data_IF_546541209577
#
_entry.id   IF_546541209577
#
_cell.length_a   1.000
_cell.length_b   1.000
_cell.length_c   1.000
_cell.angle_alpha   90.00
_cell.angle_beta   90.00
_cell.angle_gamma   90.00
#
_symmetry.space_group_name_H-M   'P 1'
#
loop_
_entity.id
_entity.type
_entity.pdbx_description
1 polymer ?
#
# COMPACT_ATOMS: atom_id res chain seq x y z
N UNK A 1 -5.57 -23.93 40.33
CA UNK A 1 -6.54 -23.35 39.18
C UNK A 1 -6.49 -22.19 38.71
N UNK A 2 -6.61 -22.86 37.08
CA UNK A 2 -6.03 -21.40 35.97
C UNK A 2 -7.19 -20.42 36.55
N UNK A 3 -6.67 -19.10 36.16
CA UNK A 3 -7.28 -17.79 36.13
C UNK A 3 -7.69 -17.35 34.69
N UNK A 4 -8.34 -16.55 34.52
CA UNK A 4 -8.62 -15.42 33.54
C UNK A 4 -7.13 -15.05 33.19
N UNK A 5 -6.20 -14.66 34.25
CA UNK A 5 -5.06 -13.80 34.09
C UNK A 5 -4.17 -14.58 33.41
N UNK A 6 -3.96 -16.39 33.95
CA UNK A 6 -3.22 -17.12 33.04
C UNK A 6 -3.43 -16.85 31.55
N UNK A 7 -4.76 -16.89 31.43
CA UNK A 7 -5.11 -16.86 29.92
C UNK A 7 -4.81 -15.69 29.21
N UNK A 8 -5.04 -14.73 29.61
CA UNK A 8 -4.47 -13.40 29.35
C UNK A 8 -2.85 -13.06 28.96
N UNK A 9 -2.37 -13.60 30.11
CA UNK A 9 -0.58 -14.12 29.33
C UNK A 9 -0.19 -14.81 28.96
N UNK A 10 -1.15 -16.20 28.57
CA UNK A 10 -0.58 -17.35 27.58
C UNK A 10 -0.80 -16.82 26.05
N UNK A 11 -2.19 -16.22 26.00
CA UNK A 11 -2.95 -15.99 24.64
C UNK A 11 -2.18 -15.65 23.70
N UNK A 12 -1.42 -14.34 24.07
CA UNK A 12 -0.62 -13.90 22.99
C UNK A 12 0.84 -14.44 22.58
N UNK A 13 1.75 -15.04 23.60
CA UNK A 13 2.63 -15.99 23.61
C UNK A 13 2.53 -17.47 22.58
N UNK A 14 1.39 -18.03 22.78
CA UNK A 14 0.70 -19.07 21.95
C UNK A 14 0.50 -18.50 20.74
N UNK A 15 -0.14 -17.29 20.58
CA UNK A 15 -0.52 -16.95 19.03
C UNK A 15 0.75 -16.39 18.58
N UNK A 16 1.81 -15.57 19.39
CA UNK A 16 2.96 -15.19 18.10
C UNK A 16 3.46 -16.86 18.07
N UNK A 17 3.59 -17.49 18.54
CA UNK A 17 4.33 -19.35 18.53
C UNK A 17 3.82 -19.96 16.96
N UNK A 18 2.59 -19.58 16.87
CA UNK A 18 1.74 -20.15 15.84
C UNK A 18 1.93 -18.99 14.29
N UNK A 19 1.96 -17.78 14.50
CA UNK A 19 2.19 -17.04 13.53
C UNK A 19 3.68 -17.40 13.10
N UNK A 20 4.48 -17.54 13.96
CA UNK A 20 5.66 -18.15 13.60
C UNK A 20 6.37 -19.01 12.84
N UNK A 21 5.24 -19.91 12.89
CA UNK A 21 5.22 -21.25 12.81
C UNK A 21 4.30 -21.65 10.99
N UNK A 22 3.17 -20.60 10.66
CA UNK A 22 2.01 -20.47 10.10
C UNK A 22 3.33 -20.16 8.84
N UNK A 23 4.25 -19.26 8.34
CA UNK A 23 4.68 -18.74 7.40
C UNK A 23 4.40 -17.25 7.25
N UNK A 24 4.47 -15.97 7.53
CA UNK A 24 3.78 -14.78 7.71
C UNK A 24 4.87 -13.80 6.65
N UNK A 25 3.94 -13.26 5.65
CA UNK A 25 4.68 -12.15 5.01
C UNK A 25 4.54 -10.70 5.84
N UNK A 26 5.07 -9.76 5.52
CA UNK A 26 4.79 -8.47 5.52
C UNK A 26 4.08 -8.08 4.60
N UNK A 27 3.41 -7.05 5.35
CA UNK A 27 1.76 -6.60 4.20
C UNK A 27 2.57 -4.87 4.60
N UNK A 28 2.65 -4.20 3.95
CA UNK A 28 2.56 -2.56 3.65
C UNK A 28 1.36 -2.01 3.18
N UNK A 29 1.22 -0.94 3.69
CA UNK A 29 -0.22 0.10 3.55
C UNK A 29 0.39 0.75 2.47
N UNK A 30 -1.31 0.90 1.25
CA UNK A 30 -1.28 1.70 -0.27
C UNK A 30 -2.38 2.78 -0.19
N UNK A 31 -1.48 3.72 -0.85
CA UNK A 31 -2.81 4.63 -1.14
C UNK A 31 -3.48 4.37 -2.59
N UNK A 32 -4.47 5.06 -2.26
CA UNK A 32 -5.20 5.49 -3.63
C UNK A 32 -4.94 6.51 -3.81
N UNK A 33 -4.99 7.03 -5.42
CA UNK A 33 -4.74 8.78 -5.72
C UNK A 33 -5.43 8.58 -7.21
N UNK A 34 -5.78 9.62 -7.32
CA UNK A 34 -6.51 10.24 -9.00
C UNK A 34 -5.17 11.24 -8.91
N UNK A 35 -4.85 11.62 -9.97
CA UNK A 35 -3.90 12.64 -10.64
C UNK A 35 -4.66 13.34 -11.35
N UNK A 36 -4.84 14.58 -11.74
CA UNK A 36 -5.02 15.33 -12.74
C UNK A 36 -4.30 16.11 -13.28
N UNK A 37 -3.70 16.23 -14.31
CA UNK A 37 -2.32 17.13 -15.36
C UNK A 37 -2.73 17.17 -16.45
N UNK A 38 -1.54 18.39 -16.74
CA UNK A 38 -1.78 18.61 -18.71
C UNK A 38 -1.27 17.43 -19.01
N UNK A 39 -1.89 17.14 -20.22
CA UNK A 39 -1.16 16.15 -21.20
C UNK A 39 -0.02 15.64 -21.82
N UNK A 40 0.36 17.38 -21.49
CA UNK A 40 2.32 17.37 -22.27
C UNK A 40 2.70 17.13 -21.19
N UNK A 41 2.28 17.12 -19.62
CA UNK A 41 3.12 16.34 -18.40
C UNK A 41 2.95 15.02 -18.29
N UNK A 42 1.99 14.02 -18.92
CA UNK A 42 1.56 13.19 -18.46
C UNK A 42 2.85 12.06 -18.20
N UNK A 43 4.03 11.97 -19.72
CA UNK A 43 5.22 11.28 -19.43
C UNK A 43 5.80 11.15 -18.27
N UNK A 44 5.84 12.06 -17.74
CA UNK A 44 6.94 12.44 -16.65
C UNK A 44 5.87 12.08 -15.33
N UNK A 45 4.78 12.24 -15.45
CA UNK A 45 4.32 11.91 -14.19
C UNK A 45 4.19 10.47 -14.14
N UNK A 46 3.92 9.53 -15.25
CA UNK A 46 3.77 8.19 -15.32
C UNK A 46 4.99 7.93 -14.70
N UNK A 47 6.00 8.31 -15.23
CA UNK A 47 7.69 7.99 -15.01
C UNK A 47 7.72 8.19 -13.57
N UNK A 48 7.58 9.10 -12.79
CA UNK A 48 7.59 9.42 -11.14
C UNK A 48 6.82 8.50 -10.69
N UNK A 49 5.45 8.47 -11.25
CA UNK A 49 5.03 7.38 -10.53
C UNK A 49 5.13 5.86 -10.23
N UNK A 50 6.17 5.81 -11.59
CA UNK A 50 6.50 4.08 -12.14
C UNK A 50 7.83 4.12 -10.52
N UNK A 51 8.65 5.52 -10.66
CA UNK A 51 9.45 5.29 -9.34
C UNK A 51 9.08 4.80 -8.39
N UNK A 52 7.70 5.40 -7.94
CA UNK A 52 7.34 5.63 -6.72
C UNK A 52 6.50 4.12 -6.43
N UNK A 53 7.22 3.03 -7.42
CA UNK A 53 6.76 1.73 -7.73
C UNK A 53 4.75 1.64 -7.41
N UNK A 54 4.49 2.63 -8.03
CA UNK A 54 2.91 2.75 -8.48
C UNK A 54 2.62 1.32 -9.16
N UNK A 55 1.20 0.75 -8.53
CA UNK A 55 0.34 0.72 -9.77
C UNK A 55 -0.53 1.16 -10.25
N UNK A 56 -0.87 1.80 -11.64
CA UNK A 56 -1.57 2.10 -12.28
C UNK A 56 -2.78 1.44 -12.99
N UNK A 57 -3.77 2.07 -12.43
CA UNK A 57 -5.40 1.36 -12.40
C UNK A 57 -6.15 1.81 -13.66
N UNK A 58 -6.09 2.99 -14.19
CA UNK A 58 -6.90 3.40 -15.24
C UNK A 58 -6.05 4.99 -15.27
N UNK A 59 -6.11 5.35 -16.91
CA UNK A 59 -5.61 6.80 -17.41
C UNK A 59 -6.50 6.89 -18.76
N UNK A 60 -7.03 8.00 -18.13
CA UNK A 60 -7.66 8.99 -19.52
C UNK A 60 -7.05 10.36 -19.80
N UNK A 61 -6.74 10.35 -20.87
CA UNK A 61 -6.26 11.13 -21.20
C UNK A 61 -7.48 11.84 -22.61
N UNK A 62 -7.84 13.66 -22.29
CA UNK A 62 -8.05 14.02 -23.35
C UNK A 62 -7.03 15.27 -23.86
N UNK A 63 -7.26 16.14 -24.98
CA UNK A 63 -6.29 16.96 -25.14
C UNK A 63 -5.67 18.12 -24.52
N UNK A 64 -6.22 18.27 -23.58
CA UNK A 64 -5.92 19.10 -22.26
C UNK A 64 -5.08 18.31 -21.39
N UNK A 65 -6.23 17.31 -20.89
CA UNK A 65 -5.78 17.47 -19.25
C UNK A 65 -5.92 15.75 -19.59
N UNK A 66 -4.87 15.10 -18.62
CA UNK A 66 -4.96 13.60 -18.24
C UNK A 66 -4.86 12.95 -16.87
N UNK A 67 -5.96 12.26 -16.44
CA UNK A 67 -6.67 11.83 -15.22
C UNK A 67 -5.58 10.38 -15.26
N UNK A 68 -5.10 9.88 -14.52
CA UNK A 68 -4.27 8.69 -13.58
C UNK A 68 -4.91 8.45 -12.59
N UNK A 69 -5.56 6.96 -12.33
CA UNK A 69 -5.94 6.98 -10.82
C UNK A 69 -4.92 5.21 -11.18
N UNK A 70 -4.76 5.12 -9.95
CA UNK A 70 -3.68 3.79 -9.14
C UNK A 70 -3.76 3.85 -7.21
N UNK A 71 -2.40 3.23 -6.93
CA UNK A 71 -2.26 2.94 -5.80
C UNK A 71 -0.74 3.06 -5.61
N UNK A 72 -0.37 3.52 -4.51
CA UNK A 72 1.02 3.92 -4.35
C UNK A 72 1.69 3.23 -2.73
N UNK A 73 2.65 2.41 -2.85
CA UNK A 73 3.39 2.28 -1.28
C UNK A 73 3.18 3.55 -0.65
N UNK A 74 2.48 3.70 0.51
CA UNK A 74 2.92 4.92 1.63
C UNK A 74 4.25 4.82 1.21
N UNK A 75 5.34 4.13 1.68
CA UNK A 75 6.90 4.45 2.29
C UNK A 75 7.30 5.24 0.70
N UNK A 76 6.94 4.76 -0.43
CA UNK A 76 7.88 5.55 -1.65
C UNK A 76 6.83 6.79 -1.89
N UNK A 77 5.68 7.20 -1.38
CA UNK A 77 5.35 8.46 -2.27
C UNK A 77 5.33 9.38 -0.80
N UNK A 78 6.18 9.73 -0.35
CA UNK A 78 6.35 11.03 1.05
C UNK A 78 7.13 11.90 0.12
N UNK A 79 8.29 11.45 -0.63
CA UNK A 79 9.31 12.15 -1.33
C UNK A 79 9.16 12.80 -2.85
#
# INVERSE_FOLDING_TARGET
VSTPADFRQLTPYVFRLALQQSGVDILEPMLYFELQIPQAASSKAITDLQKMMSEIEDISCNNEWCHIKGKVPLNTSKD
#
